data_IF_547364377330
#
_entry.id   IF_547364377330
#
_cell.length_a   1.000
_cell.length_b   1.000
_cell.length_c   1.000
_cell.angle_alpha   90.00
_cell.angle_beta   90.00
_cell.angle_gamma   90.00
#
_symmetry.space_group_name_H-M   'P 1'
#
loop_
_entity.id
_entity.type
_entity.pdbx_description
1 polymer ?
#
# COMPACT_ATOMS: atom_id res chain seq x y z
N UNK A 1 -6.49 13.84 12.85
CA UNK A 1 -6.80 12.89 11.86
C UNK A 1 -6.08 12.41 11.56
N UNK A 2 -5.54 11.00 11.64
CA UNK A 2 -4.17 9.92 11.17
C UNK A 2 -4.35 10.84 9.67
N UNK A 3 -3.16 11.16 8.75
CA UNK A 3 -3.27 10.74 7.37
C UNK A 3 -2.73 9.93 6.91
N UNK A 4 -3.50 9.01 5.80
CA UNK A 4 -3.03 8.23 5.10
C UNK A 4 -1.79 8.72 4.10
N UNK A 5 -1.15 7.50 4.19
CA UNK A 5 0.28 7.98 3.19
C UNK A 5 -0.10 7.36 1.59
N UNK A 6 -0.54 8.48 0.85
CA UNK A 6 -0.37 8.49 -0.84
C UNK A 6 0.55 7.77 -1.40
N UNK A 7 1.52 7.21 -0.75
CA UNK A 7 2.70 6.06 -1.40
C UNK A 7 3.81 5.83 0.05
N UNK A 8 4.69 4.65 -0.62
CA UNK A 8 5.58 4.19 0.10
C UNK A 8 6.73 4.27 -1.02
N UNK A 9 8.03 4.58 -0.61
CA UNK A 9 9.46 3.41 -0.87
C UNK A 9 9.84 2.15 -0.46
N UNK A 10 10.30 1.71 -1.02
CA UNK A 10 10.44 0.16 -1.18
C UNK A 10 12.08 0.20 -1.38
N UNK A 11 12.69 -0.38 -0.51
CA UNK A 11 14.79 -0.78 -0.92
C UNK A 11 14.31 -2.15 -1.70
N UNK A 12 14.25 -2.25 -3.62
CA UNK A 12 14.35 -2.87 -4.12
C UNK A 12 15.35 -4.26 -3.70
N UNK A 13 16.88 -3.64 -3.53
CA UNK A 13 18.04 -4.66 -3.15
C UNK A 13 17.90 -5.43 -2.45
N UNK A 14 17.27 -4.74 -0.71
CA UNK A 14 16.84 -5.66 0.19
C UNK A 14 15.56 -6.35 -0.04
N UNK A 15 15.02 -6.12 -0.39
CA UNK A 15 13.51 -7.05 -1.09
C UNK A 15 13.87 -8.05 -1.88
N UNK A 16 14.60 -7.71 -2.79
CA UNK A 16 14.70 -8.87 -3.49
C UNK A 16 16.36 -8.95 -3.87
N UNK A 17 16.84 -9.72 -3.02
CA UNK A 17 18.20 -9.69 -3.01
C UNK A 17 19.16 -10.58 -4.26
N UNK A 18 20.71 -10.20 -4.88
CA UNK A 18 20.91 -10.91 -6.05
C UNK A 18 20.63 -12.51 -5.85
N UNK A 19 20.62 -13.57 -5.14
CA UNK A 19 20.34 -14.84 -4.88
C UNK A 19 18.80 -15.31 -5.37
N UNK A 20 17.84 -13.95 -5.24
CA UNK A 20 16.15 -14.03 -5.85
C UNK A 20 15.73 -13.54 -6.61
N UNK A 21 17.01 -13.21 -8.02
CA UNK A 21 17.12 -12.36 -9.12
C UNK A 21 17.23 -13.70 -10.16
N UNK A 22 16.60 -13.47 -11.25
CA UNK A 22 16.57 -14.49 -12.77
C UNK A 22 17.78 -13.66 -13.15
N UNK A 23 18.13 -14.04 -14.35
CA UNK A 23 18.86 -14.49 -15.43
C UNK A 23 19.63 -12.89 -15.94
N UNK A 24 18.07 -11.86 -16.09
CA UNK A 24 17.69 -10.34 -16.07
C UNK A 24 18.29 -9.71 -15.17
N UNK A 25 18.76 -9.87 -14.19
CA UNK A 25 18.94 -9.35 -12.68
C UNK A 25 17.98 -8.42 -12.73
N UNK A 26 16.51 -8.16 -12.67
CA UNK A 26 15.65 -7.76 -12.74
C UNK A 26 14.55 -7.89 -12.17
N UNK A 27 13.96 -9.32 -12.77
CA UNK A 27 12.88 -9.88 -12.30
C UNK A 27 13.11 -11.51 -11.41
N UNK A 28 12.13 -11.32 -10.01
CA UNK A 28 12.56 -12.14 -9.25
C UNK A 28 12.18 -13.81 -9.91
N UNK A 29 13.28 -14.64 -9.43
CA UNK A 29 12.75 -16.03 -10.09
C UNK A 29 11.59 -16.46 -10.04
N UNK A 30 11.32 -17.81 -10.65
CA UNK A 30 9.99 -18.12 -10.58
C UNK A 30 9.58 -18.95 -9.19
N UNK A 31 8.57 -19.22 -8.61
CA UNK A 31 7.98 -19.05 -7.74
C UNK A 31 7.59 -18.17 -6.24
N UNK A 32 8.49 -16.71 -6.89
CA UNK A 32 8.14 -15.77 -6.29
C UNK A 32 7.42 -14.93 -6.24
N UNK A 33 6.49 -14.86 -7.29
CA UNK A 33 5.80 -13.91 -7.81
C UNK A 33 4.63 -13.43 -6.52
N UNK A 34 4.75 -13.83 -5.51
CA UNK A 34 4.02 -13.36 -4.55
C UNK A 34 4.81 -12.66 -3.41
N UNK A 35 6.01 -11.74 -4.07
CA UNK A 35 6.89 -11.06 -2.99
C UNK A 35 6.33 -10.09 -3.48
N UNK A 36 5.88 -9.32 -4.97
CA UNK A 36 5.62 -7.77 -4.44
C UNK A 36 3.69 -7.81 -3.78
N UNK A 37 2.98 -9.18 -3.88
CA UNK A 37 2.13 -8.77 -3.28
C UNK A 37 2.21 -9.06 -1.56
N UNK A 38 2.89 -9.18 -0.97
CA UNK A 38 3.66 -9.12 0.45
C UNK A 38 3.85 -8.25 1.12
N UNK A 39 3.77 -6.92 0.16
CA UNK A 39 4.36 -5.18 0.18
C UNK A 39 3.38 -4.76 0.11
N UNK A 40 2.46 -4.95 -0.78
CA UNK A 40 2.16 -4.35 -1.66
C UNK A 40 0.02 -4.26 -0.42
N UNK A 41 -0.32 -5.64 -0.07
CA UNK A 41 -1.42 -6.28 0.74
C UNK A 41 -1.43 -5.41 1.72
N UNK A 42 -0.50 -5.49 3.07
CA UNK A 42 -0.85 -4.35 4.01
C UNK A 42 -0.69 -2.86 3.88
N UNK A 43 0.15 -2.23 2.74
CA UNK A 43 -0.06 -0.90 2.30
C UNK A 43 -1.49 -0.54 1.91
N UNK A 44 -2.28 -1.04 0.74
CA UNK A 44 -3.41 -1.11 0.36
C UNK A 44 -4.53 -1.78 1.23
N UNK A 45 -4.10 -2.34 2.82
CA UNK A 45 -4.96 -2.46 3.79
C UNK A 45 -5.66 -1.59 4.22
N UNK A 46 -4.49 -0.54 4.51
CA UNK A 46 -4.89 0.78 5.12
C UNK A 46 -6.23 1.50 4.35
N UNK A 47 -5.44 1.79 3.87
CA UNK A 47 -6.55 2.41 2.45
C UNK A 47 -8.26 1.76 2.30
N UNK A 48 -7.87 0.37 2.15
CA UNK A 48 -9.72 -0.47 2.86
C UNK A 48 -9.99 0.01 4.20
N UNK A 49 -9.54 0.16 5.01
CA UNK A 49 -10.39 0.33 6.07
C UNK A 49 -10.70 1.56 6.17
N UNK A 50 -9.48 2.17 6.33
CA UNK A 50 -10.04 3.97 5.89
C UNK A 50 -11.59 3.96 5.15
N UNK A 51 -11.39 3.09 3.59
CA UNK A 51 -12.56 3.47 2.46
C UNK A 51 -13.74 2.81 3.08
N UNK A 52 -13.77 1.85 4.00
CA UNK A 52 -14.83 0.72 4.49
C UNK A 52 -15.56 1.33 6.04
N UNK A 53 -15.23 2.48 5.88
CA UNK A 53 -15.27 3.28 7.65
C UNK A 53 -14.61 2.42 8.97
N UNK A 54 -14.03 1.78 8.74
CA UNK A 54 -13.66 0.55 9.81
C UNK A 54 -12.57 1.22 10.11
N UNK A 55 -11.10 2.61 9.85
CA UNK A 55 -10.34 2.81 9.95
C UNK A 55 -10.77 4.26 10.91
N UNK A 56 -9.19 4.65 11.55
CA UNK A 56 -9.52 6.03 12.45
C UNK A 56 -9.88 7.40 11.58
N UNK A 57 -10.21 7.13 10.04
CA UNK A 57 -10.24 8.51 9.27
C UNK A 57 -11.92 8.31 9.00
N UNK A 58 -12.59 7.47 9.48
CA UNK A 58 -14.15 7.68 9.30
C UNK A 58 -14.71 9.19 8.70
N UNK A 59 -15.01 8.98 7.48
CA UNK A 59 -15.68 10.15 7.62
C UNK A 59 -17.23 10.65 8.05
N UNK A 60 -16.87 10.91 9.51
CA UNK A 60 -18.14 11.05 10.26
C UNK A 60 -18.26 12.49 10.14
N UNK A 61 -17.75 13.28 8.78
CA UNK A 61 -17.92 14.38 8.54
C UNK A 61 -19.84 14.47 7.55
N UNK A 62 -20.96 15.27 8.68
CA UNK A 62 -21.94 15.46 7.81
C UNK A 62 -21.76 16.09 6.19
N UNK A 63 -21.82 15.64 5.28
CA UNK A 63 -21.93 16.39 4.18
C UNK A 63 -22.85 17.39 3.59
N UNK A 64 -23.31 18.31 4.76
CA UNK A 64 -24.37 18.91 4.68
C UNK A 64 -23.84 20.68 4.63
N UNK A 65 -22.51 20.70 4.95
CA UNK A 65 -22.30 22.04 5.50
C UNK A 65 -21.22 22.49 4.52
N UNK A 66 -20.67 22.18 3.52
CA UNK A 66 -19.96 22.65 2.56
C UNK A 66 -20.02 23.23 1.35
N UNK A 67 -21.38 24.13 0.92
CA UNK A 67 -21.93 24.54 0.29
C UNK A 67 -22.94 25.35 0.52
N UNK A 68 -22.37 26.27 1.50
CA UNK A 68 -22.94 27.40 2.37
C UNK A 68 -21.95 27.99 3.03
N UNK A 69 -21.65 29.43 2.15
CA UNK A 69 -20.57 29.87 3.24
C UNK A 69 -19.60 30.80 1.56
#
# INVERSE_FOLDING_TARGET
MASIPNGAILDWDRLVPPELLGSDGVHPVTGQEGLLASFLVPFLQTWRDAASGRGPTRCDGDVTNAVQG
#
